data_IF_018150849569
#
_entry.id   IF_018150849569
#
_cell.length_a   1.000
_cell.length_b   1.000
_cell.length_c   1.000
_cell.angle_alpha   90.00
_cell.angle_beta   90.00
_cell.angle_gamma   90.00
#
_symmetry.space_group_name_H-M   'P 1'
#
loop_
_entity.id
_entity.type
_entity.pdbx_description
1 polymer ?
#
# COMPACT_ATOMS: atom_id res chain seq x y z
N UNK A 1 11.60 31.40 -9.39
CA UNK A 1 11.21 31.89 -8.16
C UNK A 1 12.10 31.21 -6.97
N UNK A 2 12.97 31.81 -5.71
CA UNK A 2 13.31 30.82 -4.79
C UNK A 2 12.29 30.24 -3.60
N UNK A 3 11.81 29.05 -4.26
CA UNK A 3 11.25 28.01 -2.96
C UNK A 3 11.77 27.90 -1.89
N UNK A 4 11.05 27.77 -0.84
CA UNK A 4 11.61 27.59 0.51
C UNK A 4 10.48 26.79 1.47
N UNK A 5 11.22 25.74 1.84
CA UNK A 5 10.97 24.57 3.05
C UNK A 5 10.47 25.34 4.28
N UNK A 6 9.25 25.54 5.26
CA UNK A 6 8.86 25.45 6.80
C UNK A 6 8.21 24.46 6.57
N UNK A 7 8.60 24.08 8.18
CA UNK A 7 7.82 22.99 8.93
C UNK A 7 6.51 23.39 9.90
N UNK A 8 5.73 22.58 9.46
CA UNK A 8 4.59 22.73 10.56
C UNK A 8 3.99 21.56 10.81
N UNK A 9 3.26 22.05 12.16
CA UNK A 9 2.72 20.82 12.75
C UNK A 9 1.44 20.25 12.24
N UNK A 10 1.55 18.83 12.23
CA UNK A 10 0.27 18.23 11.39
C UNK A 10 -0.87 17.61 12.22
N UNK A 11 -1.87 18.68 12.43
CA UNK A 11 -2.91 18.00 13.44
C UNK A 11 -3.18 16.25 13.34
N UNK A 12 -2.97 16.17 14.53
CA UNK A 12 -3.06 14.92 15.21
C UNK A 12 -1.90 14.00 14.43
N UNK A 13 -0.76 14.14 14.44
CA UNK A 13 0.45 13.60 14.18
C UNK A 13 0.91 13.15 16.11
N UNK A 14 1.35 12.18 15.96
CA UNK A 14 1.90 11.37 17.43
C UNK A 14 3.74 11.35 17.20
N UNK A 15 4.30 11.42 18.01
CA UNK A 15 5.84 10.81 17.96
C UNK A 15 5.73 9.66 18.45
N UNK A 16 6.90 9.12 17.58
CA UNK A 16 7.26 7.79 17.56
C UNK A 16 9.02 7.60 17.61
N UNK A 17 9.59 7.37 18.74
CA UNK A 17 11.23 6.98 18.35
C UNK A 17 12.10 8.62 18.87
N UNK A 18 11.09 8.91 19.03
CA UNK A 18 11.30 10.61 19.33
C UNK A 18 11.26 11.73 17.96
N UNK A 19 10.32 11.07 17.21
CA UNK A 19 10.39 12.11 15.78
C UNK A 19 8.85 12.27 15.22
N UNK A 20 8.00 13.11 15.14
CA UNK A 20 7.15 13.32 14.37
C UNK A 20 6.21 12.63 13.64
N UNK A 21 5.11 11.88 12.87
CA UNK A 21 4.56 11.05 12.35
C UNK A 21 3.22 11.40 11.87
N UNK A 22 2.88 12.33 10.77
CA UNK A 22 3.97 12.57 9.94
C UNK A 22 4.48 13.84 9.92
N UNK A 23 5.66 13.90 9.72
CA UNK A 23 6.33 15.63 9.24
C UNK A 23 6.07 16.59 8.84
N UNK A 24 5.51 17.04 8.39
CA UNK A 24 4.98 18.04 7.62
C UNK A 24 5.94 19.37 7.37
N UNK A 25 6.23 19.72 6.02
CA UNK A 25 6.66 20.51 5.02
C UNK A 25 5.44 21.66 4.37
N UNK A 26 5.73 22.74 4.32
CA UNK A 26 4.86 23.77 3.46
C UNK A 26 5.76 24.40 2.43
N UNK A 27 5.77 24.39 1.47
CA UNK A 27 6.10 24.87 -0.41
C UNK A 27 5.61 26.24 0.14
N UNK A 28 6.59 27.29 0.00
CA UNK A 28 6.10 28.72 -0.11
C UNK A 28 6.96 29.58 -0.96
N UNK A 29 6.55 30.59 -1.60
CA UNK A 29 7.36 31.38 -2.11
C UNK A 29 7.74 32.30 -1.77
N UNK A 30 9.12 32.89 -1.81
CA UNK A 30 9.54 33.88 -1.21
C UNK A 30 9.12 35.08 -1.40
N UNK A 31 8.09 35.11 -2.33
CA UNK A 31 7.58 36.60 -3.05
C UNK A 31 6.64 36.94 -2.70
N UNK A 32 6.16 36.22 -1.71
CA UNK A 32 5.03 35.89 -1.03
C UNK A 32 3.47 35.94 -2.07
N UNK A 33 2.40 35.56 -1.57
CA UNK A 33 0.95 35.54 -2.94
C UNK A 33 0.78 33.68 -2.49
N UNK A 34 0.10 33.95 -3.71
CA UNK A 34 -0.48 32.35 -4.19
C UNK A 34 0.54 31.21 -3.99
N UNK A 35 0.17 29.99 -3.90
CA UNK A 35 0.82 29.03 -4.65
C UNK A 35 1.72 29.12 -5.58
N UNK A 36 3.28 28.18 -5.67
CA UNK A 36 4.12 28.61 -6.89
C UNK A 36 3.96 27.69 -7.33
N UNK A 37 3.78 28.39 -8.65
CA UNK A 37 3.99 27.47 -10.39
C UNK A 37 4.51 25.46 -9.60
N UNK A 38 4.09 24.93 -10.51
CA UNK A 38 4.11 23.09 -10.09
C UNK A 38 5.46 22.69 -10.70
N UNK A 39 5.95 23.81 -11.57
CA UNK A 39 7.38 23.49 -12.05
C UNK A 39 8.72 23.26 -11.15
N UNK A 40 8.18 24.98 -10.56
CA UNK A 40 9.39 25.00 -9.13
C UNK A 40 9.11 24.53 -7.81
N UNK A 41 8.13 23.85 -7.70
CA UNK A 41 7.67 23.31 -6.53
C UNK A 41 8.28 21.69 -6.44
N UNK A 42 8.00 21.32 -8.40
CA UNK A 42 8.62 19.79 -8.60
C UNK A 42 10.40 20.45 -8.36
N UNK A 43 10.85 21.00 -8.82
CA UNK A 43 12.34 21.39 -9.21
C UNK A 43 13.04 21.49 -7.78
N UNK A 44 12.14 21.98 -6.61
CA UNK A 44 12.13 22.25 -4.98
C UNK A 44 12.60 20.65 -4.51
N UNK A 45 11.28 20.16 -4.80
CA UNK A 45 11.36 18.79 -4.20
C UNK A 45 12.46 17.66 -4.75
N UNK A 46 13.27 18.04 -6.02
CA UNK A 46 13.72 17.23 -6.76
C UNK A 46 15.53 17.62 -5.88
N UNK A 47 15.80 18.42 -5.58
CA UNK A 47 16.68 19.29 -4.89
C UNK A 47 16.62 18.36 -3.88
N UNK A 48 15.89 18.75 -2.92
CA UNK A 48 15.29 18.07 -1.61
C UNK A 48 15.75 16.18 -1.60
N UNK A 49 15.53 15.55 -2.64
CA UNK A 49 15.87 14.10 -2.73
C UNK A 49 16.88 14.30 -3.19
N UNK A 50 17.76 14.98 -4.48
CA UNK A 50 19.18 14.75 -4.69
C UNK A 50 20.10 15.30 -3.39
N UNK A 51 19.58 16.19 -2.51
CA UNK A 51 20.80 16.66 -1.11
C UNK A 51 20.84 15.11 -0.52
N UNK A 52 20.00 14.35 -0.13
CA UNK A 52 19.57 13.33 0.58
C UNK A 52 18.74 13.57 1.68
N UNK A 53 18.24 14.58 1.71
CA UNK A 53 17.44 15.12 2.93
C UNK A 53 16.01 14.75 3.02
N UNK A 54 15.29 14.17 2.04
CA UNK A 54 14.22 13.48 1.78
C UNK A 54 14.14 12.27 2.40
N UNK A 55 15.37 11.87 2.14
CA UNK A 55 15.45 10.30 2.47
C UNK A 55 16.04 10.33 4.00
N UNK A 56 16.60 11.19 4.78
CA UNK A 56 16.80 11.39 5.50
C UNK A 56 15.48 11.54 6.67
N UNK A 57 14.61 12.31 6.14
CA UNK A 57 13.42 12.39 6.83
C UNK A 57 12.31 11.21 6.62
N UNK A 58 12.01 10.94 5.67
CA UNK A 58 11.30 9.61 5.36
C UNK A 58 12.15 8.72 6.14
N UNK A 59 13.07 8.18 6.49
CA UNK A 59 14.16 7.29 7.81
C UNK A 59 13.58 7.67 8.94
N UNK A 60 13.68 8.62 9.48
CA UNK A 60 13.22 9.62 10.52
C UNK A 60 11.84 8.99 11.28
N UNK A 61 10.82 9.73 10.14
CA UNK A 61 10.02 10.13 10.38
C UNK A 61 8.47 8.95 9.88
N UNK A 62 8.91 8.43 8.66
CA UNK A 62 8.04 7.11 8.37
C UNK A 62 7.36 8.34 7.22
N UNK A 63 6.97 9.23 7.39
CA UNK A 63 6.10 10.02 6.32
C UNK A 63 6.49 11.28 6.49
N UNK A 64 5.98 12.35 5.28
CA UNK A 64 6.48 13.75 4.90
C UNK A 64 5.26 13.85 4.37
N UNK A 65 4.13 14.93 4.92
CA UNK A 65 3.08 15.36 3.98
C UNK A 65 3.59 16.81 3.99
N UNK A 66 3.72 17.01 2.57
CA UNK A 66 3.81 18.32 1.87
C UNK A 66 2.74 19.21 1.08
N UNK A 67 2.61 20.47 2.00
CA UNK A 67 1.74 21.06 1.33
C UNK A 67 1.90 22.37 0.63
N UNK A 68 0.97 22.94 -0.14
CA UNK A 68 1.00 24.31 -0.89
C UNK A 68 1.97 23.70 -2.43
N UNK A 69 1.56 22.94 -2.96
CA UNK A 69 3.18 22.74 -4.46
C UNK A 69 2.07 22.79 -5.44
N UNK A 70 1.24 23.34 -5.42
CA UNK A 70 0.61 23.81 -6.34
C UNK A 70 -1.06 23.27 -6.82
N UNK A 71 -1.75 23.38 -8.16
CA UNK A 71 -3.30 23.29 -8.50
C UNK A 71 -3.33 22.05 -8.21
N UNK A 72 -4.18 21.09 -7.52
CA UNK A 72 -4.52 19.84 -7.89
C UNK A 72 -5.18 18.83 -8.77
N UNK A 73 -4.07 18.33 -9.37
CA UNK A 73 -4.55 17.61 -10.60
C UNK A 73 -3.63 16.01 -10.57
N UNK A 74 -3.46 15.06 -11.57
CA UNK A 74 -2.90 13.87 -11.88
C UNK A 74 -1.98 14.35 -12.41
N UNK A 75 -1.69 14.98 -13.18
CA UNK A 75 -0.26 15.91 -13.92
C UNK A 75 0.33 16.12 -13.03
N UNK A 76 0.01 17.54 -11.87
CA UNK A 76 0.72 17.57 -10.98
C UNK A 76 1.34 16.96 -10.16
N UNK A 77 0.52 15.91 -9.56
CA UNK A 77 0.68 14.06 -8.59
C UNK A 77 2.14 13.95 -9.63
N UNK A 78 1.57 13.63 -10.42
CA UNK A 78 2.94 12.88 -11.82
C UNK A 78 4.08 13.88 -11.21
N UNK A 79 4.33 15.18 -11.63
CA UNK A 79 5.71 15.87 -11.67
C UNK A 79 6.30 16.12 -10.11
N UNK A 80 5.44 16.04 -8.94
CA UNK A 80 6.14 16.41 -8.00
C UNK A 80 6.46 15.21 -7.72
N UNK A 81 5.78 13.85 -7.12
CA UNK A 81 6.16 13.07 -7.06
C UNK A 81 7.52 12.23 -8.02
N UNK A 82 7.50 12.71 -9.03
CA UNK A 82 8.39 11.78 -9.82
C UNK A 82 9.87 13.07 -9.30
N UNK A 83 9.59 13.80 -9.84
CA UNK A 83 10.87 15.00 -9.32
C UNK A 83 11.68 15.00 -7.62
N UNK A 84 10.56 14.18 -6.44
CA UNK A 84 10.98 13.71 -5.63
C UNK A 84 11.94 12.59 -5.49
N UNK A 85 11.14 11.47 -6.12
CA UNK A 85 11.83 10.26 -6.12
C UNK A 85 12.89 9.61 -7.13
N UNK A 86 12.83 10.84 -8.24
CA UNK A 86 13.66 10.87 -9.31
C UNK A 86 15.55 11.03 -8.71
N UNK A 87 15.14 12.59 -7.87
CA UNK A 87 16.25 12.80 -6.97
C UNK A 87 16.72 12.21 -5.84
N UNK A 88 15.94 11.27 -5.55
CA UNK A 88 16.53 9.89 -4.58
C UNK A 88 17.10 8.95 -5.33
N UNK A 89 17.44 9.17 -6.67
CA UNK A 89 17.44 7.59 -7.79
C UNK A 89 16.53 6.17 -7.65
N UNK A 90 15.23 6.83 -6.81
CA UNK A 90 14.42 5.37 -7.09
C UNK A 90 13.82 5.67 -8.32
N UNK A 91 13.05 4.69 -8.89
CA UNK A 91 12.64 3.95 -10.01
C UNK A 91 10.93 3.83 -9.79
N UNK A 92 10.22 3.68 -10.36
CA UNK A 92 8.29 3.25 -10.42
C UNK A 92 8.46 1.89 -10.12
N UNK A 93 7.72 1.61 -9.40
CA UNK A 93 7.68 0.25 -8.85
C UNK A 93 6.47 -0.62 -10.04
N UNK A 94 7.59 -1.79 -10.26
CA UNK A 94 6.48 -2.69 -11.51
C UNK A 94 5.91 -3.78 -10.82
N UNK A 95 4.35 -3.59 -10.49
CA UNK A 95 3.41 -4.80 -10.13
C UNK A 95 3.37 -5.98 -11.11
N UNK A 96 3.28 -7.08 -10.15
CA UNK A 96 2.97 -8.26 -10.82
C UNK A 96 1.91 -9.13 -10.35
N UNK A 97 1.06 -9.73 -10.29
CA UNK A 97 0.35 -11.01 -9.69
C UNK A 97 -0.63 -9.73 -9.03
N UNK A 98 -1.65 -8.69 -9.44
CA UNK A 98 -2.20 -7.64 -8.55
C UNK A 98 -3.71 -8.13 -8.81
N UNK A 99 -4.54 -8.19 -7.93
CA UNK A 99 -5.54 -9.35 -7.13
C UNK A 99 -6.21 -7.73 -6.78
N UNK A 100 -6.71 -6.88 -7.78
CA UNK A 100 -6.70 -5.31 -7.60
C UNK A 100 -7.18 -4.87 -8.57
N UNK A 101 -7.98 -3.45 -9.10
CA UNK A 101 -8.27 -2.51 -10.12
C UNK A 101 -7.75 -1.75 -9.91
N UNK A 102 -6.83 -0.82 -10.81
CA UNK A 102 -6.04 0.75 -10.52
C UNK A 102 -6.14 1.40 -12.21
N UNK A 103 -6.90 2.36 -12.27
CA UNK A 103 -6.78 3.33 -13.67
C UNK A 103 -5.55 3.78 -13.43
N UNK A 104 -4.62 4.12 -14.55
CA UNK A 104 -3.66 5.12 -14.55
C UNK A 104 -4.31 6.33 -15.24
N UNK A 105 -3.89 7.28 -14.63
CA UNK A 105 -4.39 8.65 -14.99
C UNK A 105 -3.52 9.86 -15.23
N UNK A 106 -1.98 9.06 -15.09
CA UNK A 106 -1.28 10.08 -15.73
C UNK A 106 0.37 8.94 -15.37
N UNK A 107 1.33 9.78 -15.37
CA UNK A 107 2.91 9.08 -15.67
C UNK A 107 2.84 8.45 -13.95
N UNK A 108 3.05 7.02 -13.80
CA UNK A 108 3.48 6.57 -12.44
C UNK A 108 2.13 7.15 -11.21
N UNK A 109 1.02 7.00 -12.06
CA UNK A 109 -0.22 7.95 -11.20
C UNK A 109 -1.47 7.08 -11.59
N UNK A 110 -1.85 6.30 -9.92
CA UNK A 110 -2.76 5.52 -9.93
C UNK A 110 -4.36 6.20 -9.18
N UNK A 111 -5.49 5.41 -9.82
CA UNK A 111 -6.64 5.75 -8.62
C UNK A 111 -6.03 4.88 -7.34
N UNK A 112 -6.74 5.54 -6.38
CA UNK A 112 -6.57 4.90 -4.73
C UNK A 112 -8.20 4.04 -3.91
N UNK A 113 -8.80 4.64 -4.90
CA UNK A 113 -10.36 4.57 -4.29
C UNK A 113 -11.26 3.77 -5.27
N UNK A 114 -10.53 2.60 -5.80
CA UNK A 114 -11.23 1.98 -6.25
C UNK A 114 -12.00 0.63 -5.63
N UNK A 115 -13.14 1.16 -5.14
CA UNK A 115 -13.84 0.74 -4.20
C UNK A 115 -15.08 0.72 -3.30
N UNK A 116 -16.00 0.28 -3.21
CA UNK A 116 -17.08 0.95 -2.48
C UNK A 116 -16.91 2.06 -1.36
N UNK A 117 -17.53 3.07 -1.61
CA UNK A 117 -17.16 4.09 -0.49
C UNK A 117 -17.57 3.93 0.93
N UNK A 118 -18.67 2.80 1.33
CA UNK A 118 -19.21 2.51 2.75
C UNK A 118 -18.18 1.49 2.83
N UNK A 119 -16.94 0.87 2.59
CA UNK A 119 -16.34 -0.32 2.76
C UNK A 119 -14.58 0.35 3.21
N UNK A 120 -14.23 0.49 5.11
CA UNK A 120 -13.28 0.57 5.61
C UNK A 120 -12.05 0.02 4.54
N UNK A 121 -10.83 0.54 4.60
CA UNK A 121 -9.76 -0.48 3.74
C UNK A 121 -9.11 -0.39 5.69
N UNK A 122 -8.81 -1.36 5.80
CA UNK A 122 -7.60 -1.97 7.09
C UNK A 122 -6.58 -1.21 7.04
N UNK A 123 -5.68 -1.04 8.23
CA UNK A 123 -4.16 -1.05 8.02
C UNK A 123 -3.47 -1.61 6.95
N UNK A 124 -2.59 -1.65 6.55
CA UNK A 124 -1.61 -2.41 5.91
C UNK A 124 -0.43 -1.45 5.33
N UNK A 125 0.06 -2.17 4.89
CA UNK A 125 1.48 -1.57 4.38
C UNK A 125 1.40 -2.25 2.97
N UNK A 126 1.72 -1.36 1.71
CA UNK A 126 1.12 -1.66 0.32
C UNK A 126 2.00 -3.01 -0.04
N UNK A 127 1.29 -4.00 -0.87
CA UNK A 127 1.47 -5.21 -1.03
C UNK A 127 1.97 -6.36 -0.31
N UNK A 128 2.08 -6.03 1.41
CA UNK A 128 2.75 -6.73 2.03
C UNK A 128 2.23 -8.03 2.35
N UNK A 129 1.58 -8.15 1.58
CA UNK A 129 1.12 -9.88 1.36
C UNK A 129 1.54 -10.35 0.69
N UNK A 130 2.27 -9.60 -0.65
CA UNK A 130 2.96 -10.04 -1.69
C UNK A 130 4.61 -10.49 -1.34
N UNK A 131 5.08 -10.96 -2.05
CA UNK A 131 6.26 -11.42 -2.15
C UNK A 131 7.55 -10.19 -2.73
N UNK A 132 6.56 -9.65 -3.78
CA UNK A 132 7.06 -8.52 -3.92
C UNK A 132 6.53 -7.33 -3.65
N UNK A 133 6.25 -6.11 -3.44
CA UNK A 133 6.43 -4.76 -2.46
C UNK A 133 7.06 -3.67 -2.42
N UNK A 134 6.06 -2.66 -2.91
CA UNK A 134 7.32 -0.80 -3.54
C UNK A 134 8.15 -0.83 -1.95
N UNK A 135 8.72 -0.29 -2.14
CA UNK A 135 9.20 0.66 -0.54
C UNK A 135 8.53 1.85 -0.61
N UNK A 136 8.24 2.68 -1.34
CA UNK A 136 7.87 3.86 -0.93
C UNK A 136 6.05 3.74 -2.13
N UNK A 137 5.05 4.47 -0.93
CA UNK A 137 4.02 4.88 -1.44
C UNK A 137 3.43 6.08 -0.93
N UNK A 138 2.90 6.50 -2.16
CA UNK A 138 2.89 8.17 -2.03
C UNK A 138 1.21 8.75 -2.74
N UNK A 139 0.69 9.14 -1.56
CA UNK A 139 -0.87 10.18 -1.50
C UNK A 139 -0.80 11.10 -2.17
N UNK A 140 -1.86 11.42 -3.20
CA UNK A 140 -2.34 12.75 -3.44
C UNK A 140 -3.59 13.02 -3.45
N UNK A 141 -3.88 14.34 -2.63
CA UNK A 141 -5.48 14.89 -2.55
C UNK A 141 -5.88 15.47 -3.91
N UNK A 142 -6.61 15.19 -4.59
CA UNK A 142 -7.07 16.10 -5.59
C UNK A 142 -8.07 16.41 -5.40
N UNK A 143 -9.70 15.41 -4.46
CA UNK A 143 -10.24 15.93 -4.46
C UNK A 143 -10.57 15.31 -2.72
N UNK A 144 -10.62 16.65 -1.61
CA UNK A 144 -11.55 16.00 -0.57
C UNK A 144 -12.88 15.53 -0.16
N UNK A 145 -12.70 14.21 0.43
CA UNK A 145 -14.55 13.85 0.73
C UNK A 145 -15.19 15.44 1.35
N UNK A 146 -16.46 15.33 1.49
CA UNK A 146 -17.04 16.83 2.61
C UNK A 146 -17.24 15.89 3.59
N UNK A 147 -17.48 14.29 4.10
CA UNK A 147 -17.19 13.72 4.89
C UNK A 147 -16.83 12.53 4.71
N UNK A 148 -15.98 12.24 6.29
CA UNK A 148 -15.36 11.30 6.22
C UNK A 148 -14.22 10.76 5.39
N UNK A 149 -13.71 9.24 5.06
CA UNK A 149 -12.46 9.52 3.95
C UNK A 149 -10.93 9.89 4.76
N UNK A 150 -11.16 9.62 5.46
CA UNK A 150 -9.60 10.12 6.13
C UNK A 150 -8.67 8.57 5.73
N UNK A 151 -7.51 8.64 5.66
CA UNK A 151 -6.32 8.40 5.40
C UNK A 151 -5.94 7.71 6.60
N UNK A 152 -6.28 7.18 7.72
CA UNK A 152 -5.44 6.52 8.49
C UNK A 152 -4.06 6.14 8.56
N UNK A 153 -2.73 6.35 9.43
CA UNK A 153 -1.64 5.85 9.20
C UNK A 153 -1.25 5.34 10.48
N UNK A 154 -0.58 4.17 10.45
CA UNK A 154 0.03 3.79 11.57
C UNK A 154 1.74 3.33 11.79
N UNK A 155 2.20 3.65 13.03
CA UNK A 155 3.84 3.23 12.31
C UNK A 155 3.93 1.86 12.73
N UNK A 156 4.74 1.26 11.73
CA UNK A 156 4.76 -0.38 12.07
C UNK A 156 5.63 -1.21 13.07
N UNK A 157 6.77 -0.13 13.28
CA UNK A 157 7.45 -0.40 14.52
C UNK A 157 6.58 -0.50 15.86
N UNK A 158 5.86 0.23 16.18
CA UNK A 158 5.19 0.82 17.33
C UNK A 158 4.22 0.02 17.34
N UNK A 159 3.33 -0.57 16.06
CA UNK A 159 2.16 -1.46 15.83
C UNK A 159 2.88 -3.01 16.26
N UNK A 160 4.42 -3.24 15.81
CA UNK A 160 4.99 -4.55 16.19
C UNK A 160 4.82 -4.60 17.75
N UNK A 161 5.34 -3.39 18.31
CA UNK A 161 5.73 -3.25 19.97
C UNK A 161 4.75 -3.72 20.52
N UNK A 162 3.38 -3.24 19.80
CA UNK A 162 2.04 -3.67 20.91
C UNK A 162 1.67 -4.95 20.58
N UNK A 163 1.52 -5.13 19.38
CA UNK A 163 1.40 -6.79 19.35
C UNK A 163 2.23 -7.57 19.57
N UNK A 164 3.22 -7.12 20.05
CA UNK A 164 4.11 -8.34 20.74
C UNK A 164 3.64 -7.98 22.17
N UNK A 165 3.49 -6.92 22.85
CA UNK A 165 3.25 -7.12 23.95
C UNK A 165 1.69 -7.62 24.58
N UNK A 166 0.43 -7.53 23.69
CA UNK A 166 -0.75 -7.72 23.83
C UNK A 166 -1.34 -9.09 23.30
N UNK A 167 -0.48 -9.79 21.97
CA UNK A 167 -0.65 -11.00 21.91
C UNK A 167 0.78 -11.76 21.01
N UNK A 168 1.54 -11.75 22.17
CA UNK A 168 3.09 -12.81 22.22
C UNK A 168 2.94 -13.94 21.41
N UNK A 169 1.60 -14.51 21.60
CA UNK A 169 1.49 -15.84 21.25
C UNK A 169 1.56 -15.95 19.42
N UNK A 170 0.89 -14.59 18.95
CA UNK A 170 1.07 -14.44 17.46
C UNK A 170 2.07 -14.22 16.67
N UNK A 171 2.77 -13.37 17.48
CA UNK A 171 4.25 -12.66 17.04
C UNK A 171 5.09 -14.02 17.04
N UNK A 172 5.07 -14.98 17.97
CA UNK A 172 5.50 -16.10 18.60
C UNK A 172 5.68 -16.94 16.94
N UNK A 173 4.17 -17.47 16.95
CA UNK A 173 3.88 -18.44 15.73
C UNK A 173 3.96 -17.88 14.73
N UNK A 174 3.54 -16.41 14.09
CA UNK A 174 4.17 -15.69 12.96
C UNK A 174 5.88 -15.81 12.59
N UNK A 175 6.00 -15.66 13.47
CA UNK A 175 7.63 -15.75 13.38
C UNK A 175 8.42 -16.94 12.94
N UNK A 176 7.50 -18.04 13.60
CA UNK A 176 8.11 -19.45 13.65
C UNK A 176 7.90 -19.94 11.90
N UNK A 177 6.42 -19.61 11.66
CA UNK A 177 6.28 -20.61 11.11
C UNK A 177 6.47 -19.80 9.62
N UNK A 178 6.27 -18.42 9.75
CA UNK A 178 5.82 -17.36 8.45
C UNK A 178 4.08 -17.47 8.29
N UNK A 179 3.74 -16.94 7.22
CA UNK A 179 2.26 -16.91 6.62
C UNK A 179 2.23 -16.96 5.25
N UNK A 180 1.13 -17.71 5.01
CA UNK A 180 0.44 -18.32 3.72
C UNK A 180 -0.56 -17.12 2.89
N UNK A 181 -0.38 -16.54 2.41
CA UNK A 181 -1.34 -15.37 1.45
C UNK A 181 -1.73 -16.28 0.08
N UNK A 182 -3.11 -16.71 0.45
CA UNK A 182 -4.27 -17.50 -1.12
C UNK A 182 -4.53 -16.37 -1.49
N UNK A 183 -4.50 -16.77 -2.83
CA UNK A 183 -4.90 -15.47 -4.10
C UNK A 183 -5.55 -16.46 -4.81
N UNK A 184 -6.87 -16.33 -5.44
CA UNK A 184 -7.36 -16.96 -6.69
C UNK A 184 -7.58 -15.52 -7.96
N UNK A 185 -7.18 -16.20 -9.18
CA UNK A 185 -7.63 -15.31 -10.18
C UNK A 185 -8.08 -16.60 -11.53
N UNK A 186 -9.17 -15.65 -12.12
CA UNK A 186 -10.16 -16.62 -12.77
C UNK A 186 -9.72 -16.11 -14.15
N UNK A 187 -10.25 -17.63 -14.92
CA UNK A 187 -10.21 -17.78 -16.46
C UNK A 187 -10.52 -16.10 -17.39
N UNK A 188 -10.01 -15.56 -18.15
CA UNK A 188 -11.21 -14.94 -18.52
C UNK A 188 -12.27 -15.14 -19.35
N UNK A 189 -12.93 -14.52 -19.03
CA UNK A 189 -14.53 -14.65 -19.57
C UNK A 189 -14.85 -15.45 -18.33
N UNK A 190 -14.49 -15.80 -17.50
CA UNK A 190 -15.36 -16.24 -15.81
C UNK A 190 -15.37 -15.70 -15.06
N UNK A 191 -14.85 -14.09 -15.03
CA UNK A 191 -14.84 -12.92 -13.77
C UNK A 191 -16.76 -12.82 -13.09
N UNK A 192 -16.55 -12.90 -12.30
CA UNK A 192 -17.90 -13.01 -11.89
C UNK A 192 -18.50 -11.20 -11.91
N UNK A 193 -19.50 -11.31 -12.47
CA UNK A 193 -20.32 -10.16 -12.50
C UNK A 193 -20.01 -8.42 -12.11
N UNK A 194 -18.88 -8.73 -10.58
CA UNK A 194 -18.25 -8.00 -10.01
C UNK A 194 -16.89 -7.95 -9.91
N UNK A 195 -16.41 -7.44 -10.37
CA UNK A 195 -14.55 -7.11 -9.50
C UNK A 195 -13.77 -8.46 -9.48
N UNK A 196 -14.12 -9.45 -10.47
CA UNK A 196 -13.19 -10.92 -10.31
C UNK A 196 -11.68 -10.60 -11.20
N UNK A 197 -10.67 -10.96 -10.43
CA UNK A 197 -9.65 -10.55 -10.77
C UNK A 197 -8.99 -11.82 -12.09
N UNK A 198 -9.20 -11.01 -13.28
CA UNK A 198 -8.48 -12.34 -14.28
C UNK A 198 -6.52 -12.42 -14.35
N UNK A 199 -6.44 -13.62 -14.36
CA UNK A 199 -5.00 -13.80 -14.62
C UNK A 199 -4.37 -13.39 -15.69
N UNK A 200 -4.96 -13.30 -17.11
CA UNK A 200 -4.43 -12.50 -18.00
C UNK A 200 -4.50 -10.82 -18.03
N UNK A 201 -5.62 -10.40 -16.81
CA UNK A 201 -4.90 -9.07 -16.87
C UNK A 201 -3.12 -8.47 -16.97
N UNK A 202 -3.12 -7.21 -17.19
CA UNK A 202 -1.72 -6.72 -17.61
C UNK A 202 -1.12 -6.32 -16.11
N UNK A 203 -1.75 -6.31 -14.87
CA UNK A 203 -1.35 -5.95 -13.20
C UNK A 203 -1.24 -7.02 -12.84
N UNK A 204 -2.12 -8.34 -13.37
CA UNK A 204 -2.33 -9.91 -13.20
C UNK A 204 -1.00 -10.71 -12.93
N UNK A 205 -0.72 -11.03 -14.78
CA UNK A 205 0.08 -12.00 -14.98
C UNK A 205 0.04 -12.05 -16.43
N UNK A 206 -0.39 -11.26 -17.34
CA UNK A 206 -1.00 -11.29 -18.46
C UNK A 206 0.02 -10.22 -19.44
N UNK A 207 1.11 -9.72 -18.82
CA UNK A 207 2.00 -9.09 -19.40
C UNK A 207 2.92 -9.57 -20.73
N UNK A 208 2.83 -10.57 -20.76
CA UNK A 208 3.28 -11.11 -21.99
C UNK A 208 2.54 -11.58 -23.00
N UNK A 209 1.20 -11.88 -22.76
CA UNK A 209 0.18 -12.49 -23.97
C UNK A 209 -0.31 -11.70 -25.21
N UNK A 210 0.08 -12.71 -25.92
CA UNK A 210 -0.45 -12.08 -27.58
C UNK A 210 -1.59 -12.78 -27.85
N UNK A 211 -2.82 -12.30 -28.62
CA UNK A 211 -3.81 -13.19 -29.15
C UNK A 211 -3.65 -13.95 -30.10
N UNK A 212 -2.32 -14.42 -30.39
CA UNK A 212 -2.02 -15.45 -30.79
C UNK A 212 -1.11 -16.70 -30.37
N UNK A 213 -1.04 -16.41 -29.12
CA UNK A 213 -0.92 -17.19 -28.19
C UNK A 213 -2.03 -18.75 -28.34
N UNK A 214 -1.12 -19.74 -28.72
CA UNK A 214 -2.22 -20.83 -28.20
C UNK A 214 -2.40 -21.40 -26.53
N UNK A 215 -3.48 -22.04 -25.94
CA UNK A 215 -3.51 -22.46 -24.85
C UNK A 215 -2.23 -23.05 -23.78
N UNK A 216 -1.28 -23.75 -24.49
CA UNK A 216 0.09 -24.10 -24.07
C UNK A 216 1.02 -23.09 -23.77
N UNK A 217 0.92 -22.19 -24.89
CA UNK A 217 1.98 -20.82 -24.73
C UNK A 217 1.09 -19.71 -23.88
N UNK A 218 -0.28 -19.63 -23.54
CA UNK A 218 -0.80 -18.51 -22.77
C UNK A 218 -0.39 -19.09 -21.30
N UNK A 219 -0.29 -20.37 -21.07
CA UNK A 219 -0.27 -20.76 -19.36
C UNK A 219 1.42 -20.55 -19.40
N UNK A 220 2.33 -21.34 -19.93
CA UNK A 220 3.96 -21.12 -20.06
C UNK A 220 4.04 -19.87 -19.85
N UNK A 221 3.80 -18.50 -20.48
CA UNK A 221 3.59 -17.01 -20.19
C UNK A 221 3.45 -16.44 -18.54
N UNK A 222 2.16 -16.98 -18.32
CA UNK A 222 1.34 -16.83 -17.57
C UNK A 222 2.17 -17.40 -16.02
N UNK A 223 2.31 -18.63 -16.07
CA UNK A 223 3.56 -19.53 -14.85
C UNK A 223 4.56 -18.93 -14.59
N UNK A 224 5.45 -18.43 -15.94
CA UNK A 224 6.38 -17.87 -15.97
C UNK A 224 6.31 -16.63 -15.15
N UNK A 225 5.16 -15.39 -15.21
CA UNK A 225 5.35 -14.44 -14.35
C UNK A 225 4.86 -15.04 -12.63
N UNK A 226 3.96 -16.19 -12.72
CA UNK A 226 3.54 -16.97 -11.11
C UNK A 226 4.78 -16.48 -10.44
N UNK A 227 5.75 -18.13 -11.08
CA UNK A 227 7.24 -18.15 -10.82
C UNK A 227 7.92 -17.11 -10.32
N UNK A 228 7.50 -15.82 -10.34
CA UNK A 228 8.49 -14.36 -9.95
C UNK A 228 8.08 -14.44 -8.51
N UNK A 229 7.03 -14.68 -7.88
CA UNK A 229 6.12 -14.27 -6.79
C UNK A 229 6.16 -15.57 -6.19
N UNK A 230 6.09 -17.10 -6.42
CA UNK A 230 5.94 -18.29 -5.96
C UNK A 230 6.02 -19.54 -6.59
N UNK A 231 6.28 -20.45 -6.24
CA UNK A 231 5.92 -21.95 -7.10
C UNK A 231 4.92 -22.78 -6.23
N UNK A 232 4.22 -22.12 -5.21
CA UNK A 232 3.07 -22.94 -4.80
C UNK A 232 1.75 -22.58 -5.41
N UNK A 233 1.48 -23.15 -6.88
CA UNK A 233 0.34 -22.24 -7.78
C UNK A 233 -0.28 -24.06 -8.00
N UNK A 234 -1.35 -23.80 -8.50
CA UNK A 234 -2.29 -24.57 -9.31
C UNK A 234 -3.07 -23.92 -10.21
N UNK A 235 -3.86 -24.99 -11.32
CA UNK A 235 -4.79 -24.86 -12.31
C UNK A 235 -5.95 -25.35 -11.53
N UNK A 236 -6.78 -24.76 -11.61
CA UNK A 236 -8.23 -25.59 -11.58
C UNK A 236 -9.15 -26.32 -12.78
N UNK A 237 -9.75 -26.68 -13.00
CA UNK A 237 -10.32 -27.71 -14.02
C UNK A 237 -11.22 -26.32 -14.78
N UNK A 238 -11.84 -25.51 -14.18
CA UNK A 238 -12.20 -24.07 -14.80
C UNK A 238 -11.55 -23.67 -15.29
N UNK A 239 -9.97 -23.21 -15.23
CA UNK A 239 -9.35 -22.74 -15.67
C UNK A 239 -9.17 -21.59 -14.77
N UNK A 240 -9.13 -21.28 -13.75
CA UNK A 240 -8.82 -20.67 -12.28
C UNK A 240 -7.73 -20.75 -12.32
N UNK A 241 -6.63 -20.28 -11.46
CA UNK A 241 -5.55 -19.78 -11.39
C UNK A 241 -5.42 -19.60 -9.76
N UNK A 242 -5.01 -20.76 -8.39
CA UNK A 242 -4.63 -20.24 -7.27
C UNK A 242 -3.35 -20.27 -7.25
N UNK A 243 -2.83 -19.23 -6.34
CA UNK A 243 -1.61 -19.54 -5.93
C UNK A 243 -1.39 -19.02 -4.13
N UNK A 244 -0.12 -19.74 -3.39
CA UNK A 244 0.05 -19.01 -2.30
C UNK A 244 1.46 -18.35 -2.02
N UNK A 245 1.30 -17.34 -1.54
CA UNK A 245 2.20 -16.48 -1.50
C UNK A 245 3.06 -16.77 -0.01
N UNK A 246 4.21 -17.07 -0.15
CA UNK A 246 4.83 -17.26 1.55
C UNK A 246 5.70 -16.48 1.86
N UNK A 247 5.23 -15.56 3.27
CA UNK A 247 5.98 -14.07 3.61
C UNK A 247 6.44 -14.26 5.42
N UNK A 248 7.62 -13.91 5.70
CA UNK A 248 7.81 -13.80 6.94
C UNK A 248 7.03 -13.06 7.83
N UNK A 249 5.97 -12.22 7.20
CA UNK A 249 4.87 -11.50 8.18
C UNK A 249 5.77 -10.35 9.09
N UNK A 250 7.24 -10.48 9.62
CA UNK A 250 7.64 -9.47 10.67
C UNK A 250 9.22 -9.43 9.89
N UNK A 251 9.31 -8.28 9.42
CA UNK A 251 10.71 -7.81 9.09
C UNK A 251 11.58 -6.74 10.09
N UNK A 252 12.61 -6.35 9.45
CA UNK A 252 13.71 -5.38 10.05
C UNK A 252 13.55 -3.88 8.96
N UNK A 253 13.13 -2.79 10.22
CA UNK A 253 13.74 -2.09 9.09
C UNK A 253 15.23 -1.91 8.65
N UNK A 254 15.60 -1.39 7.43
CA UNK A 254 17.06 -1.54 7.31
C UNK A 254 17.91 -0.68 8.03
N UNK A 255 17.85 0.02 7.65
CA UNK A 255 18.84 1.74 8.55
C UNK A 255 18.88 1.33 9.99
N UNK A 256 17.82 1.15 10.85
CA UNK A 256 17.42 0.81 12.55
C UNK A 256 17.38 -0.67 12.79
N UNK A 257 17.68 -1.38 12.32
CA UNK A 257 17.12 -2.92 12.70
C UNK A 257 15.81 -2.90 13.61
N UNK A 258 14.91 -2.33 13.68
CA UNK A 258 13.98 -2.51 14.40
C UNK A 258 12.54 -3.22 13.27
N UNK A 259 12.15 -4.31 14.15
CA UNK A 259 11.34 -4.96 13.86
C UNK A 259 9.84 -4.46 13.60
N UNK A 260 8.81 -4.56 12.40
CA UNK A 260 8.34 -3.96 12.32
C UNK A 260 6.77 -5.09 11.75
N UNK A 261 5.89 -4.36 12.23
CA UNK A 261 4.93 -5.55 11.43
C UNK A 261 4.23 -5.51 10.09
N UNK A 262 4.56 -6.20 9.07
CA UNK A 262 4.69 -5.81 7.59
C UNK A 262 4.34 -7.34 6.86
N UNK A 263 2.54 -6.93 7.09
CA UNK A 263 1.89 -8.17 6.31
C UNK A 263 0.73 -7.83 6.30
N UNK A 264 0.13 -8.01 5.55
CA UNK A 264 -1.87 -7.74 5.08
C UNK A 264 -2.90 -8.89 6.44
N UNK A 265 -2.52 -9.31 7.33
CA UNK A 265 -3.68 -9.46 7.88
C UNK A 265 -4.37 -9.30 8.55
N UNK A 266 -4.50 -7.82 8.89
CA UNK A 266 -5.66 -7.26 9.64
C UNK A 266 -6.15 -6.77 8.19
N UNK A 267 -5.37 -6.58 7.00
CA UNK A 267 -6.34 -5.87 6.16
C UNK A 267 -7.46 -7.39 5.34
N UNK A 268 -7.00 -8.46 5.23
CA UNK A 268 -7.21 -9.07 4.63
C UNK A 268 -8.45 -9.69 5.54
N UNK A 269 -8.34 -9.99 7.18
CA UNK A 269 -9.24 -10.27 8.13
C UNK A 269 -10.69 -9.22 8.51
N UNK A 270 -10.09 -7.85 7.95
CA UNK A 270 -11.19 -7.29 8.42
C UNK A 270 -11.75 -7.19 6.86
N UNK A 271 -11.90 -7.29 5.88
CA UNK A 271 -12.72 -6.97 4.58
C UNK A 271 -13.06 -8.43 4.83
N UNK A 272 -12.98 -9.89 5.06
CA UNK A 272 -13.29 -10.48 4.83
C UNK A 272 -14.30 -11.07 5.72
N UNK A 273 -14.28 -10.37 7.15
CA UNK A 273 -15.11 -10.27 8.33
C UNK A 273 -16.02 -9.61 7.82
N UNK A 274 -16.49 -8.45 7.55
CA UNK A 274 -17.13 -7.21 6.79
C UNK A 274 -17.90 -7.60 5.91
N UNK A 275 -17.41 -8.23 5.34
CA UNK A 275 -18.73 -8.85 3.60
C UNK A 275 -19.05 -10.04 4.21
N UNK A 276 -19.08 -10.70 5.46
CA UNK A 276 -19.62 -12.02 5.72
C UNK A 276 -18.35 -13.44 5.13
N UNK A 277 -17.71 -13.35 4.89
CA UNK A 277 -16.92 -14.87 4.18
C UNK A 277 -15.72 -15.20 4.68
N UNK A 278 -15.78 -15.11 6.27
CA UNK A 278 -15.39 -15.68 7.15
C UNK A 278 -15.27 -17.34 7.34
N UNK A 279 -16.49 -18.21 6.82
CA UNK A 279 -16.91 -19.53 6.73
C UNK A 279 -16.96 -20.18 5.79
N UNK A 280 -16.23 -21.18 5.33
CA UNK A 280 -16.24 -21.66 3.84
C UNK A 280 -17.81 -21.86 3.08
N UNK A 281 -17.63 -20.86 1.95
CA UNK A 281 -16.97 -21.26 0.43
C UNK A 281 -16.17 -20.33 0.65
N UNK A 282 -15.86 -19.14 1.50
CA UNK A 282 -15.46 -18.03 2.07
C UNK A 282 -16.11 -17.21 0.34
N UNK A 283 -16.98 -16.55 0.34
CA UNK A 283 -17.53 -15.79 -0.61
C UNK A 283 -18.18 -14.96 -0.02
N UNK A 284 -18.21 -13.45 0.05
CA UNK A 284 -18.47 -12.02 0.24
C UNK A 284 -19.82 -12.00 -0.30
N UNK A 285 -20.76 -11.14 0.46
CA UNK A 285 -21.59 -10.38 -0.09
C UNK A 285 -21.46 -9.72 -1.59
N UNK A 286 -20.78 -9.38 -2.01
CA UNK A 286 -20.44 -8.98 -3.20
C UNK A 286 -19.93 -10.04 -4.39
N UNK A 287 -19.79 -11.34 -3.90
CA UNK A 287 -20.01 -12.59 -4.66
C UNK A 287 -18.27 -12.92 -5.13
N UNK A 288 -17.72 -12.12 -4.30
CA UNK A 288 -16.40 -13.00 -4.56
C UNK A 288 -15.41 -13.46 -3.88
N UNK A 289 -14.44 -14.34 -4.14
CA UNK A 289 -13.92 -15.73 -3.20
C UNK A 289 -12.80 -14.70 -1.96
N UNK A 290 -12.72 -14.82 -0.77
CA UNK A 290 -11.69 -14.19 -0.03
C UNK A 290 -11.56 -15.63 1.18
N UNK A 291 -10.38 -16.18 0.34
CA UNK A 291 -9.74 -17.56 0.90
C UNK A 291 -8.75 -16.67 2.47
N UNK A 292 -9.02 -16.96 3.82
CA UNK A 292 -8.38 -16.55 4.76
C UNK A 292 -6.78 -16.86 4.57
N UNK A 293 -6.15 -15.77 5.25
CA UNK A 293 -4.83 -16.17 5.65
C UNK A 293 -4.38 -17.11 6.45
N UNK A 294 -2.99 -17.98 6.38
CA UNK A 294 -2.44 -19.20 6.91
C UNK A 294 -1.81 -19.01 7.42
N UNK A 295 -1.15 -19.48 8.35
CA UNK A 295 0.64 -20.11 8.91
C UNK A 295 0.85 -20.59 7.64
N UNK A 296 2.29 -20.41 7.84
CA UNK A 296 3.21 -21.04 6.23
C UNK A 296 3.28 -22.18 5.76
N UNK A 297 2.90 -22.95 6.68
CA UNK A 297 2.60 -24.30 6.64
C UNK A 297 0.71 -24.84 6.59
N UNK A 298 0.15 -23.99 6.37
CA UNK A 298 -1.27 -24.16 5.73
C UNK A 298 -2.13 -24.35 6.66
N UNK A 299 -1.59 -24.30 8.54
CA UNK A 299 -2.80 -24.18 9.15
C UNK A 299 -3.07 -22.69 9.55
N UNK A 300 -5.01 -23.20 10.04
CA UNK A 300 -5.57 -21.70 10.17
C UNK A 300 -5.30 -21.04 11.31
N UNK A 301 -4.90 -19.60 11.20
CA UNK A 301 -4.47 -18.64 12.24
C UNK A 301 -6.04 -18.56 13.10
N UNK A 302 -5.80 -18.65 14.77
CA UNK A 302 -7.15 -18.21 15.24
C UNK A 302 -7.66 -17.34 14.75
N UNK A 303 -9.33 -17.13 15.16
CA UNK A 303 -9.54 -16.00 14.76
C UNK A 303 -9.79 -15.08 15.65
N UNK A 304 -9.95 -15.47 17.15
CA UNK A 304 -10.08 -14.51 18.22
C UNK A 304 -8.89 -13.24 18.37
N UNK A 305 -7.55 -13.89 17.80
CA UNK A 305 -6.40 -13.81 17.34
C UNK A 305 -5.84 -12.60 16.63
N UNK A 306 -7.14 -12.33 15.10
CA UNK A 306 -6.53 -11.11 14.41
C UNK A 306 -7.85 -10.53 14.53
N UNK A 307 -9.00 -10.86 14.92
CA UNK A 307 -9.84 -9.67 16.38
C UNK A 307 -9.31 -9.17 16.99
N UNK A 308 -8.37 -9.29 17.53
CA UNK A 308 -7.64 -8.63 18.78
C UNK A 308 -6.52 -7.86 18.28
N UNK A 309 -6.09 -8.47 16.91
CA UNK A 309 -4.69 -7.62 16.16
C UNK A 309 -5.54 -6.83 15.40
N UNK A 310 -6.95 -6.54 15.06
CA UNK A 310 -7.33 -5.52 14.97
C UNK A 310 -7.68 -4.18 15.37
N UNK A 311 -8.31 -4.82 16.92
CA UNK A 311 -8.01 -4.19 17.84
C UNK A 311 -6.88 -3.41 18.77
N UNK A 312 -6.26 -3.76 18.63
CA UNK A 312 -4.48 -3.37 18.96
C UNK A 312 -4.05 -2.49 17.78
N UNK A 313 -4.34 -3.10 16.54
CA UNK A 313 -3.55 -1.78 15.63
C UNK A 313 -4.70 -0.71 15.49
N UNK A 314 -6.08 -0.80 15.84
CA UNK A 314 -7.47 0.64 15.41
C UNK A 314 -6.68 1.72 16.43
N UNK A 315 -5.92 1.21 17.65
CA UNK A 315 -5.69 2.05 18.56
C UNK A 315 -4.56 2.79 18.39
N UNK A 316 -3.46 2.31 17.75
CA UNK A 316 -2.28 3.15 16.95
C UNK A 316 -2.25 3.71 16.06
N UNK A 317 -3.58 3.78 15.32
CA UNK A 317 -3.87 4.21 14.29
C UNK A 317 -4.10 5.97 14.28
N UNK A 318 -3.52 6.94 13.27
CA UNK A 318 -3.65 8.73 13.64
C UNK A 318 -4.13 8.68 11.94
N UNK A 319 -5.72 9.19 12.29
CA UNK A 319 -6.46 9.42 11.98
C UNK A 319 -6.05 11.00 10.86
N UNK A 320 -5.07 10.90 9.33
CA UNK A 320 -5.21 11.69 8.49
C UNK A 320 -6.44 12.14 7.42
N UNK A 321 -6.45 13.24 7.72
CA UNK A 321 -7.26 14.00 6.84
C UNK A 321 -6.22 14.65 5.99
N UNK A 322 -6.44 14.41 4.86
CA UNK A 322 -5.43 15.13 3.70
C UNK A 322 -6.67 16.23 2.96
N UNK A 323 -6.03 17.79 3.02
CA UNK A 323 -6.59 18.67 2.12
C UNK A 323 -6.47 18.86 0.42
N UNK A 324 -7.05 19.24 -0.69
CA UNK A 324 -6.71 19.50 -1.47
C UNK A 324 -5.35 20.18 -2.06
N UNK A 325 -4.59 19.18 -2.60
CA UNK A 325 -3.29 19.48 -2.71
C UNK A 325 -1.94 18.98 -2.18
N UNK A 326 -2.35 18.45 -1.00
CA UNK A 326 -1.55 17.84 -0.41
C UNK A 326 -1.02 16.64 -0.63
N UNK A 327 0.42 15.97 -0.80
CA UNK A 327 1.15 15.09 -0.92
C UNK A 327 1.91 14.23 0.32
N UNK A 328 1.03 13.47 0.91
CA UNK A 328 1.83 12.37 1.04
C UNK A 328 3.07 11.10 1.33
N UNK A 329 4.52 11.94 1.23
CA UNK A 329 5.29 11.35 0.68
C UNK A 329 5.68 9.69 2.35
N UNK A 330 5.58 8.57 1.71
CA UNK A 330 5.46 7.42 3.14
C UNK A 330 6.89 6.66 2.28
N UNK A 331 7.22 6.10 3.63
CA UNK A 331 8.29 4.86 3.62
C UNK A 331 7.02 4.14 3.86
N UNK A 332 6.90 3.33 2.69
CA UNK A 332 5.94 1.70 3.39
C UNK A 332 6.49 0.90 3.70
N UNK A 333 8.13 0.37 4.48
CA UNK A 333 8.34 -0.15 5.78
C UNK A 333 8.09 -0.02 6.60
N UNK A 334 8.15 1.50 7.18
CA UNK A 334 7.93 1.95 8.50
C UNK A 334 6.63 2.40 8.71
N UNK A 335 5.74 2.79 7.70
CA UNK A 335 4.05 3.05 7.81
C UNK A 335 3.32 2.03 7.23
N UNK A 336 2.40 1.90 7.87
CA UNK A 336 0.87 0.97 7.28
C UNK A 336 0.07 2.57 7.26
N UNK A 337 -1.07 1.98 5.96
CA UNK A 337 -1.93 3.16 5.81
C UNK A 337 -3.30 2.26 5.48
N UNK A 338 -4.44 3.00 5.80
CA UNK A 338 -5.45 2.53 5.56
C UNK A 338 -6.74 3.22 4.85
N UNK A 339 -8.23 3.18 4.76
CA UNK A 339 -8.61 4.03 4.37
C UNK A 339 -10.04 3.93 4.66
N UNK A 340 -10.46 4.90 5.14
CA UNK A 340 -11.74 5.34 6.48
C UNK A 340 -13.39 5.31 5.16
N UNK A 341 -14.64 4.88 5.49
CA UNK A 341 -15.72 5.06 4.75
C UNK A 341 -15.96 6.61 4.48
N UNK A 342 -16.49 7.12 3.67
CA UNK A 342 -16.68 8.14 3.27
C UNK A 342 -18.09 8.46 2.66
N UNK A 343 -18.70 9.83 2.00
CA UNK A 343 -19.78 10.39 1.59
C UNK A 343 -18.97 11.51 0.55
N UNK A 344 -20.30 11.14 -0.87
CA UNK A 344 -20.14 12.27 -1.66
C UNK A 344 -18.42 12.04 -2.51
N UNK A 345 -17.84 12.75 -3.39
CA UNK A 345 -17.19 12.62 -3.92
C UNK A 345 -15.68 12.90 -3.43
N UNK A 346 -14.62 12.03 -3.40
CA UNK A 346 -13.70 11.93 -3.20
C UNK A 346 -12.08 11.84 -3.62
N UNK A 347 -11.50 12.29 -4.06
CA UNK A 347 -10.31 11.58 -5.25
C UNK A 347 -8.84 11.58 -4.63
N UNK A 348 -8.78 10.24 -3.70
CA UNK A 348 -6.91 10.61 -3.66
C UNK A 348 -6.12 9.74 -4.54
N UNK A 349 -5.38 10.14 -5.18
CA UNK A 349 -3.83 9.38 -6.05
C UNK A 349 -2.57 8.52 -5.30
N UNK A 350 -2.65 7.64 -5.67
CA UNK A 350 -1.15 6.75 -5.42
C UNK A 350 -0.47 6.73 -6.64
N UNK A 351 0.71 6.70 -5.90
CA UNK A 351 2.46 6.80 -6.67
C UNK A 351 3.38 5.35 -6.26
N UNK A 352 3.54 4.58 -6.90
CA UNK A 352 4.67 3.30 -6.08
C UNK A 352 6.04 3.95 -6.48
N UNK A 353 6.67 3.54 -5.68
CA UNK A 353 8.12 3.45 -6.12
C UNK A 353 9.08 2.79 -5.48
N UNK A 354 10.37 2.24 -5.67
CA UNK A 354 11.63 1.36 -5.83
C UNK A 354 12.79 1.81 -5.50
N UNK A 355 13.35 1.43 -4.11
CA UNK A 355 14.66 2.12 -3.54
C UNK A 355 15.49 0.77 -3.96
N UNK A 356 17.33 0.62 -4.34
CA UNK A 356 17.78 -0.63 -3.59
C UNK A 356 17.92 -0.91 -2.25
N UNK A 357 17.39 -0.13 -1.62
CA UNK A 357 17.44 -0.65 0.04
C UNK A 357 16.78 -1.90 0.15
N UNK A 358 17.01 -2.94 0.55
CA UNK A 358 15.93 -4.05 0.98
C UNK A 358 15.62 -3.71 2.66
N UNK A 359 14.15 -4.45 2.54
CA UNK A 359 14.08 -4.58 4.18
C UNK A 359 14.26 -5.93 4.59
N UNK A 360 15.35 -6.47 5.65
CA UNK A 360 15.76 -7.08 6.56
C UNK A 360 14.37 -8.25 6.72
N UNK A 361 14.83 -9.59 7.01
CA UNK A 361 14.12 -10.27 7.48
C UNK A 361 14.49 -10.01 8.86
N UNK A 362 13.02 -10.75 9.96
CA UNK A 362 13.30 -10.84 11.85
C UNK A 362 14.40 -12.14 11.78
#
# INVERSE_FOLDING_TARGET
MTIEFETFDVPGARTYFGHALPYGLQIKSTKGGDAPPVDESAAALRRLGESGRLQELLEQHGAVLVRGAGHPSPDTFAKLVGAAEEGRGSHPHVQIGLAGKRTLLAENVWTANEGSPLTRFYQHNEYSRYTRFPTNIHFYCVKRAPKGGATPIAHSANVFEKVQSEIPELVEEVHKRGLGMKMVFRAPGNEAKVNSFTWAGEHSFGQELSPEDDEVTTRQKVEKQVRKLTDDFKWLDDGTLELTQHIPGIRRLPKSGKPVWFNGLVGRHGITRDIGALDPPHIGRDGMTYLPSVYGDGAPIPRKLLDKLIDVIDKEEISLTLEEGDLLLVDNFQVSHGREPWEGERQILVSMWDTETPIGLY
#
